data_IF_010443695238
#
_entry.id   IF_010443695238
#
_cell.length_a   1.000
_cell.length_b   1.000
_cell.length_c   1.000
_cell.angle_alpha   90.00
_cell.angle_beta   90.00
_cell.angle_gamma   90.00
#
_symmetry.space_group_name_H-M   'P 1'
#
loop_
_entity.id
_entity.type
_entity.pdbx_description
1 polymer ?
#
# COMPACT_ATOMS: atom_id res chain seq x y z
N UNK A 1 -39.55 17.05 -30.09
CA UNK A 1 -39.32 18.30 -30.01
C UNK A 1 -39.54 18.51 -28.06
N UNK A 2 -38.48 19.18 -27.51
CA UNK A 2 -37.77 20.05 -26.62
C UNK A 2 -39.27 20.69 -25.91
N UNK A 3 -38.86 20.65 -24.61
CA UNK A 3 -38.04 21.10 -23.39
C UNK A 3 -39.09 21.85 -22.42
N UNK A 4 -38.54 21.43 -21.02
CA UNK A 4 -38.73 22.51 -20.01
C UNK A 4 -39.76 23.46 -19.29
N UNK A 5 -39.69 23.55 -18.21
CA UNK A 5 -40.96 24.16 -17.68
C UNK A 5 -41.75 24.21 -16.14
N UNK A 6 -41.39 24.08 -15.07
CA UNK A 6 -41.04 24.67 -14.01
C UNK A 6 -40.86 24.29 -13.00
N UNK A 7 -39.62 24.26 -12.34
CA UNK A 7 -39.74 24.56 -10.55
C UNK A 7 -37.99 24.82 -9.89
N UNK A 8 -38.29 26.48 -10.09
CA UNK A 8 -37.24 26.75 -8.94
C UNK A 8 -38.26 27.98 -8.12
N UNK A 9 -37.72 28.16 -6.95
CA UNK A 9 -38.09 29.16 -5.97
C UNK A 9 -39.35 28.69 -5.23
N UNK A 10 -38.33 27.81 -3.92
CA UNK A 10 -38.68 27.97 -2.51
C UNK A 10 -37.10 28.19 -1.54
N UNK A 11 -37.13 29.56 -1.80
CA UNK A 11 -35.41 29.23 -0.92
C UNK A 11 -35.48 30.40 -0.41
N UNK A 12 -35.64 30.31 1.15
CA UNK A 12 -35.24 31.32 2.40
C UNK A 12 -36.50 32.15 3.20
N UNK A 13 -36.72 31.48 4.21
CA UNK A 13 -36.04 32.18 5.85
C UNK A 13 -36.74 31.39 6.81
N UNK A 14 -36.18 30.80 7.65
CA UNK A 14 -36.04 31.88 8.97
C UNK A 14 -34.39 31.13 9.60
N UNK A 15 -33.54 32.15 9.57
CA UNK A 15 -32.58 31.84 11.23
C UNK A 15 -33.15 32.72 12.07
N UNK A 16 -32.50 32.61 13.10
CA UNK A 16 -32.74 32.87 15.07
C UNK A 16 -34.03 31.93 16.15
N UNK A 17 -33.56 31.21 16.14
CA UNK A 17 -33.68 31.39 18.17
C UNK A 17 -32.63 29.98 18.41
N UNK A 18 -32.06 30.27 19.86
CA UNK A 18 -31.54 29.41 21.17
C UNK A 18 -30.73 28.11 20.21
N UNK A 19 -29.43 28.78 20.76
CA UNK A 19 -28.77 27.19 21.47
C UNK A 19 -29.11 26.61 22.76
N UNK A 20 -29.73 25.33 22.69
CA UNK A 20 -29.38 24.25 24.10
C UNK A 20 -30.39 23.25 23.27
N UNK A 21 -30.24 22.60 21.85
CA UNK A 21 -30.40 20.98 21.88
C UNK A 21 -29.52 20.61 20.73
N UNK A 22 -28.35 20.21 20.91
CA UNK A 22 -27.54 19.11 20.17
C UNK A 22 -26.94 18.37 20.71
N UNK A 23 -27.88 16.90 21.42
CA UNK A 23 -27.24 16.39 21.83
C UNK A 23 -28.50 14.82 21.63
N UNK A 24 -29.87 15.30 20.84
CA UNK A 24 -30.48 14.28 20.71
C UNK A 24 -30.83 14.11 19.23
N UNK A 25 -30.11 14.43 18.35
CA UNK A 25 -30.14 14.24 16.88
C UNK A 25 -29.41 13.96 16.16
N UNK A 26 -28.25 12.94 16.85
CA UNK A 26 -27.50 12.06 15.92
C UNK A 26 -28.00 10.81 15.54
N UNK A 27 -29.29 9.80 16.28
CA UNK A 27 -29.44 8.96 16.12
C UNK A 27 -30.18 8.37 14.86
N UNK A 28 -31.08 9.31 14.16
CA UNK A 28 -31.56 9.68 12.89
C UNK A 28 -31.11 9.58 11.22
N UNK A 29 -29.89 9.57 11.22
CA UNK A 29 -29.16 9.61 10.10
C UNK A 29 -28.40 8.22 9.41
N UNK A 30 -28.37 7.37 9.95
CA UNK A 30 -28.04 5.85 9.21
C UNK A 30 -29.43 5.33 8.50
N UNK A 31 -30.53 5.80 8.66
CA UNK A 31 -31.67 5.46 8.01
C UNK A 31 -32.10 6.03 6.90
N UNK A 32 -31.50 6.50 6.15
CA UNK A 32 -31.78 7.38 4.65
C UNK A 32 -31.24 6.65 3.92
N UNK A 33 -29.62 6.12 4.09
CA UNK A 33 -28.49 5.63 2.93
C UNK A 33 -28.93 3.89 2.85
N UNK A 34 -30.35 3.28 3.95
CA UNK A 34 -29.68 1.90 4.05
C UNK A 34 -31.89 1.84 3.31
N UNK A 35 -32.72 2.74 3.31
CA UNK A 35 -33.86 3.08 2.39
C UNK A 35 -33.40 3.06 0.76
N UNK A 36 -32.55 3.43 0.60
CA UNK A 36 -32.25 3.57 -1.22
C UNK A 36 -31.98 2.35 -1.82
N UNK A 37 -33.01 1.85 -2.93
CA UNK A 37 -32.55 0.82 -3.61
C UNK A 37 -31.53 1.09 -4.65
N UNK A 38 -30.35 1.01 -4.52
CA UNK A 38 -28.74 1.57 -5.07
C UNK A 38 -29.16 0.78 -6.10
N UNK A 39 -30.04 -0.38 -6.51
CA UNK A 39 -29.99 -0.94 -7.82
C UNK A 39 -30.93 0.03 -9.30
N UNK A 40 -31.48 0.61 -8.92
CA UNK A 40 -32.33 1.65 -10.10
C UNK A 40 -31.82 2.54 -10.22
N UNK A 41 -30.40 2.81 -9.92
CA UNK A 41 -29.52 3.65 -10.48
C UNK A 41 -28.06 3.22 -11.53
N UNK A 42 -28.36 4.03 -12.72
CA UNK A 42 -27.47 3.91 -13.47
C UNK A 42 -26.05 4.51 -13.04
N UNK A 43 -24.89 3.63 -13.46
CA UNK A 43 -23.37 4.23 -13.27
C UNK A 43 -23.26 5.49 -13.12
N UNK A 44 -23.93 6.30 -14.32
CA UNK A 44 -23.45 7.73 -14.03
C UNK A 44 -24.07 8.42 -13.39
N UNK A 45 -25.53 7.94 -13.41
CA UNK A 45 -26.70 8.68 -11.66
C UNK A 45 -25.67 8.25 -10.77
N UNK A 46 -24.67 7.58 -10.34
CA UNK A 46 -24.02 7.07 -9.28
C UNK A 46 -22.50 7.78 -9.14
N UNK A 47 -22.31 8.19 -10.53
CA UNK A 47 -21.16 9.00 -10.24
C UNK A 47 -21.02 10.38 -10.48
N UNK A 48 -23.05 11.16 -10.66
CA UNK A 48 -23.31 12.75 -10.02
C UNK A 48 -23.38 12.66 -8.92
N UNK A 49 -24.07 11.34 -8.04
CA UNK A 49 -24.38 11.64 -6.85
C UNK A 49 -23.25 11.33 -6.30
N UNK A 50 -22.15 10.30 -6.12
CA UNK A 50 -20.64 11.24 -5.67
C UNK A 50 -20.11 12.62 -5.64
N UNK A 51 -20.28 12.86 -7.16
CA UNK A 51 -19.48 14.28 -6.95
C UNK A 51 -20.33 14.99 -6.36
N UNK A 52 -21.87 14.88 -6.41
CA UNK A 52 -22.41 16.20 -5.16
C UNK A 52 -22.37 15.89 -4.18
N UNK A 53 -22.68 15.03 -3.48
CA UNK A 53 -22.21 14.87 -1.97
C UNK A 53 -20.46 14.90 -1.97
N UNK A 54 -19.27 14.65 -2.58
CA UNK A 54 -18.13 15.54 -2.09
C UNK A 54 -17.59 17.27 -2.31
N UNK A 55 -18.84 17.88 -2.83
CA UNK A 55 -18.85 18.74 -3.29
C UNK A 55 -19.53 19.55 -2.09
N UNK A 56 -20.94 18.73 -1.73
CA UNK A 56 -21.26 18.81 0.03
C UNK A 56 -20.75 19.06 0.86
N UNK A 57 -19.75 18.15 1.35
CA UNK A 57 -18.89 17.85 2.06
C UNK A 57 -17.58 19.35 2.45
N UNK A 58 -17.00 19.38 0.73
CA UNK A 58 -16.27 20.70 0.77
C UNK A 58 -16.90 21.75 1.57
N UNK A 59 -18.00 21.98 0.69
CA UNK A 59 -18.93 23.43 1.28
C UNK A 59 -18.77 23.23 2.78
N UNK A 60 -19.63 22.30 2.99
CA UNK A 60 -19.95 21.80 4.83
C UNK A 60 -18.43 22.32 5.48
N UNK A 61 -17.47 22.04 5.26
CA UNK A 61 -15.88 22.12 5.85
C UNK A 61 -15.58 23.83 5.87
N UNK A 62 -15.63 24.67 4.51
CA UNK A 62 -15.74 25.52 4.59
C UNK A 62 -16.52 26.45 5.22
N UNK A 63 -17.67 26.33 5.43
CA UNK A 63 -18.84 26.82 7.07
C UNK A 63 -18.58 26.53 7.66
N UNK A 64 -17.70 25.60 8.09
CA UNK A 64 -17.54 25.43 9.55
C UNK A 64 -16.28 25.53 10.26
N UNK A 65 -15.65 26.16 8.75
CA UNK A 65 -13.93 27.20 9.93
C UNK A 65 -13.25 26.24 9.67
N UNK A 66 -13.45 24.63 9.47
CA UNK A 66 -12.25 23.97 9.50
C UNK A 66 -11.60 24.22 8.43
N UNK A 67 -11.44 24.93 8.01
CA UNK A 67 -10.12 25.64 7.01
C UNK A 67 -9.32 26.69 7.50
N UNK A 68 -8.51 26.54 8.57
CA UNK A 68 -6.87 27.24 8.47
C UNK A 68 -6.35 26.83 9.56
N UNK A 69 -5.91 25.66 10.09
CA UNK A 69 -5.08 25.35 10.28
C UNK A 69 -3.92 25.35 9.73
N UNK A 70 -3.18 26.27 10.11
CA UNK A 70 -1.82 26.54 8.92
C UNK A 70 -0.77 25.24 8.68
N UNK A 71 -1.69 25.29 7.10
CA UNK A 71 -1.61 23.80 6.41
C UNK A 71 0.08 23.99 5.92
N UNK A 72 1.27 23.39 6.37
CA UNK A 72 2.28 22.93 6.07
C UNK A 72 2.19 22.79 4.77
N UNK A 73 2.68 23.37 3.67
CA UNK A 73 2.26 23.32 2.03
C UNK A 73 1.71 21.96 1.83
N UNK A 74 0.97 21.60 1.39
CA UNK A 74 0.79 20.34 1.28
C UNK A 74 0.96 19.50 -0.21
N UNK A 75 2.36 18.60 0.97
CA UNK A 75 3.59 17.75 0.03
C UNK A 75 2.83 17.60 -0.57
N UNK A 76 2.92 17.18 -2.05
CA UNK A 76 2.60 16.28 -3.06
C UNK A 76 4.07 15.35 -3.29
N UNK A 77 3.92 13.64 -3.35
CA UNK A 77 4.47 12.80 -3.53
C UNK A 77 4.51 12.29 -5.30
N UNK A 78 6.01 12.24 -5.91
CA UNK A 78 5.93 12.32 -6.80
C UNK A 78 6.73 10.70 -6.93
N UNK A 79 6.25 9.60 -7.51
CA UNK A 79 7.23 8.18 -7.52
C UNK A 79 7.89 8.07 -8.97
N UNK A 80 8.83 7.61 -8.91
CA UNK A 80 9.91 7.58 -10.27
C UNK A 80 10.48 6.21 -9.95
N UNK A 81 11.52 5.70 -11.42
CA UNK A 81 11.93 4.59 -11.15
C UNK A 81 13.81 4.99 -10.72
N UNK A 82 14.12 4.10 -9.91
CA UNK A 82 15.36 4.37 -9.37
C UNK A 82 16.41 3.20 -9.47
N UNK A 83 15.66 2.23 -9.30
CA UNK A 83 16.98 1.25 -10.21
C UNK A 83 15.57 0.18 -10.64
N UNK A 84 16.51 -1.08 -11.09
CA UNK A 84 15.89 -2.09 -11.99
C UNK A 84 16.92 -3.26 -11.31
N UNK A 85 16.55 -4.19 -11.38
CA UNK A 85 17.84 -5.71 -10.90
C UNK A 85 16.88 -7.12 -11.67
N UNK A 86 17.34 -7.68 -12.17
CA UNK A 86 18.96 -7.10 -12.98
C UNK A 86 18.93 -6.26 -13.62
N UNK A 87 20.19 -5.23 -13.81
CA UNK A 87 20.47 -4.04 -14.17
C UNK A 87 20.64 -4.18 -15.74
N UNK A 88 20.42 -4.92 -16.33
CA UNK A 88 20.65 -4.97 -17.77
C UNK A 88 19.37 -5.12 -18.48
N UNK A 89 17.93 -5.49 -17.62
CA UNK A 89 16.66 -5.26 -18.10
C UNK A 89 16.11 -3.72 -17.40
N UNK A 90 17.04 -2.82 -17.09
CA UNK A 90 16.35 -1.09 -16.70
C UNK A 90 15.40 -0.74 -18.22
N UNK A 91 16.44 -0.70 -19.58
CA UNK A 91 15.81 -0.82 -20.72
C UNK A 91 14.76 -1.59 -21.42
N UNK A 92 14.27 -2.47 -21.00
CA UNK A 92 13.68 -3.57 -21.60
C UNK A 92 12.08 -3.52 -20.20
N UNK A 93 12.35 -2.85 -19.49
CA UNK A 93 11.16 -2.98 -18.69
C UNK A 93 10.14 -2.31 -19.47
N UNK A 94 9.82 -1.62 -19.90
CA UNK A 94 8.37 -1.23 -21.15
C UNK A 94 7.78 -2.57 -22.02
N UNK A 95 8.71 -3.82 -21.93
CA UNK A 95 8.18 -4.86 -22.48
C UNK A 95 7.40 -5.48 -21.40
N UNK A 96 7.45 -5.26 -20.37
CA UNK A 96 6.43 -6.10 -19.68
C UNK A 96 5.42 -5.26 -19.10
N UNK A 97 4.32 -6.18 -19.11
CA UNK A 97 2.79 -5.83 -19.09
C UNK A 97 2.49 -5.61 -17.76
N UNK A 98 2.39 -6.66 -17.21
CA UNK A 98 2.11 -6.83 -15.64
C UNK A 98 3.55 -6.65 -14.37
N UNK A 99 2.35 -6.44 -13.46
CA UNK A 99 3.98 -6.18 -12.21
C UNK A 99 3.19 -7.14 -10.69
N UNK A 100 3.86 -7.07 -10.18
CA UNK A 100 3.56 -7.08 -8.66
C UNK A 100 4.12 -5.78 -7.76
N UNK A 101 2.92 -5.28 -7.14
CA UNK A 101 3.10 -4.63 -6.34
C UNK A 101 2.85 -4.81 -4.40
N UNK A 102 4.54 -4.94 -3.89
CA UNK A 102 4.33 -5.22 -2.31
C UNK A 102 4.24 -4.49 -1.91
N UNK A 103 2.73 -4.46 -0.81
CA UNK A 103 2.50 -3.78 0.50
C UNK A 103 3.19 -4.11 1.44
N UNK A 104 4.10 -4.05 2.17
CA UNK A 104 4.49 -4.12 3.57
C UNK A 104 3.76 -3.03 4.65
N UNK A 105 2.77 -3.68 5.47
CA UNK A 105 2.14 -3.47 6.28
C UNK A 105 2.86 -2.63 7.55
N UNK A 106 2.29 -1.76 8.08
CA UNK A 106 2.99 -1.03 9.08
C UNK A 106 4.47 0.05 8.78
N UNK A 107 4.34 0.06 7.42
CA UNK A 107 5.38 0.70 6.48
C UNK A 107 4.71 2.01 6.06
N UNK A 108 5.70 3.04 6.17
CA UNK A 108 5.40 4.74 6.32
C UNK A 108 4.95 4.96 4.67
N UNK A 109 5.54 4.22 3.67
CA UNK A 109 5.33 4.16 2.18
C UNK A 109 3.94 4.22 1.61
N UNK A 110 2.79 3.07 2.90
CA UNK A 110 1.78 2.49 2.23
C UNK A 110 0.79 3.16 3.55
N UNK A 111 1.31 3.35 4.68
CA UNK A 111 0.46 4.34 5.61
C UNK A 111 0.54 6.18 5.22
N UNK A 112 0.96 6.33 4.81
CA UNK A 112 1.00 7.78 4.09
C UNK A 112 0.39 7.91 2.66
N UNK A 113 -1.00 7.81 2.75
CA UNK A 113 -1.69 8.09 1.72
C UNK A 113 -1.25 8.13 0.36
N UNK A 114 -0.82 9.73 0.75
CA UNK A 114 0.12 10.41 -0.68
C UNK A 114 0.98 9.79 -1.26
N UNK A 115 2.15 9.03 -0.45
CA UNK A 115 2.97 8.05 -0.71
C UNK A 115 2.34 6.84 -1.70
N UNK A 116 1.37 6.13 -1.01
CA UNK A 116 1.21 5.35 -2.09
C UNK A 116 0.32 5.66 -3.17
N UNK A 117 -0.55 6.70 -3.52
CA UNK A 117 -1.40 7.27 -4.58
C UNK A 117 -0.33 7.65 -5.81
N UNK A 118 0.78 8.32 -4.87
CA UNK A 118 1.69 8.57 -5.67
C UNK A 118 2.50 6.97 -6.89
N UNK A 119 2.95 5.94 -6.12
CA UNK A 119 3.15 4.83 -6.31
C UNK A 119 1.95 3.91 -7.36
N UNK A 120 0.44 4.16 -6.86
CA UNK A 120 -0.14 3.93 -7.80
C UNK A 120 -0.15 4.43 -9.38
N UNK A 121 -0.55 5.47 -9.16
CA UNK A 121 -0.31 6.28 -10.19
C UNK A 121 0.82 5.99 -11.35
N UNK A 122 1.99 5.89 -11.01
CA UNK A 122 3.30 5.87 -11.09
C UNK A 122 3.26 4.13 -12.26
N UNK A 123 2.84 3.06 -11.47
CA UNK A 123 2.39 1.79 -11.70
C UNK A 123 1.48 2.01 -12.55
N UNK A 124 0.35 2.11 -12.92
CA UNK A 124 -0.91 3.14 -13.69
C UNK A 124 -0.40 3.21 -14.91
N UNK A 125 0.87 4.36 -15.28
CA UNK A 125 1.40 4.39 -16.17
C UNK A 125 2.70 3.37 -17.21
N UNK A 126 2.87 2.62 -16.33
CA UNK A 126 3.90 1.67 -16.57
C UNK A 126 3.75 0.73 -17.11
N UNK A 127 2.65 -0.30 -16.35
CA UNK A 127 1.58 -1.88 -16.27
C UNK A 127 0.26 -1.42 -17.01
N UNK A 128 0.30 -2.74 -17.77
CA UNK A 128 -1.25 -2.98 -17.89
C UNK A 128 -1.90 -3.42 -16.78
N UNK A 129 -1.04 -4.29 -16.30
CA UNK A 129 -2.24 -4.57 -14.79
C UNK A 129 -0.96 -5.11 -13.75
N UNK A 130 -1.53 -4.90 -12.38
CA UNK A 130 -0.79 -5.16 -11.14
C UNK A 130 -1.54 -5.88 -10.51
N UNK A 131 -0.52 -7.38 -9.87
CA UNK A 131 -1.64 -7.51 -8.42
C UNK A 131 -0.58 -7.03 -7.48
N UNK A 132 -1.99 -6.66 -6.37
CA UNK A 132 -1.29 -6.18 -5.04
C UNK A 132 -1.23 -6.88 -3.73
N UNK A 133 -0.01 -7.44 -3.56
CA UNK A 133 -0.03 -8.08 -2.62
C UNK A 133 0.00 -7.38 -1.58
N UNK A 134 -0.63 -7.76 -0.40
CA UNK A 134 -0.97 -7.47 0.74
C UNK A 134 -0.36 -8.55 1.80
N UNK A 135 0.71 -8.14 2.37
CA UNK A 135 1.66 -8.97 3.76
C UNK A 135 0.94 -9.03 4.69
N UNK A 136 -0.08 -9.80 4.99
CA UNK A 136 -1.20 -9.52 5.86
C UNK A 136 -0.61 -10.86 6.95
N UNK A 137 -0.62 -11.77 6.55
CA UNK A 137 0.20 -12.64 7.34
C UNK A 137 1.43 -12.97 7.91
N UNK A 138 2.46 -12.17 6.93
CA UNK A 138 3.35 -11.97 6.84
C UNK A 138 4.10 -10.71 8.16
N UNK A 139 2.61 -10.24 8.54
CA UNK A 139 2.93 -8.45 9.51
C UNK A 139 3.18 -9.41 10.44
N UNK A 140 2.24 -10.55 10.65
CA UNK A 140 1.95 -11.15 11.93
C UNK A 140 3.79 -11.24 12.90
N UNK A 141 5.23 -11.92 12.28
CA UNK A 141 5.75 -11.70 12.56
C UNK A 141 6.93 -10.31 12.85
N UNK A 142 6.26 -9.45 11.99
CA UNK A 142 6.76 -8.19 12.75
C UNK A 142 6.15 -7.45 13.60
N UNK A 143 4.57 -8.15 14.03
CA UNK A 143 4.23 -7.52 15.32
C UNK A 143 4.62 -8.52 16.21
N UNK A 144 5.03 -9.75 16.39
CA UNK A 144 5.80 -10.20 17.42
C UNK A 144 7.04 -9.87 17.63
N UNK A 145 7.93 -9.54 16.75
CA UNK A 145 9.20 -8.73 16.95
C UNK A 145 9.44 -7.36 17.33
N UNK A 146 8.01 -6.42 17.24
CA UNK A 146 8.46 -5.19 17.18
C UNK A 146 7.10 -4.73 18.76
N UNK A 147 6.40 -5.10 18.43
CA UNK A 147 5.32 -5.26 19.34
C UNK A 147 4.77 -5.70 20.55
N UNK A 148 5.69 -7.22 20.36
CA UNK A 148 6.12 -8.21 21.89
C UNK A 148 4.43 -8.97 22.25
N UNK A 149 3.61 -8.82 20.80
CA UNK A 149 2.67 -9.44 20.42
C UNK A 149 2.75 -11.40 20.61
N UNK A 150 1.49 -11.69 21.36
CA UNK A 150 1.89 -13.69 20.88
C UNK A 150 1.43 -14.05 19.86
N UNK A 151 2.12 -14.88 18.97
CA UNK A 151 1.65 -15.43 17.78
C UNK A 151 0.18 -15.26 17.18
N UNK A 152 -0.97 -15.65 17.89
CA UNK A 152 -2.27 -16.07 17.91
C UNK A 152 -2.80 -15.07 17.71
N UNK A 153 -2.16 -14.01 18.56
CA UNK A 153 -2.92 -11.98 18.83
C UNK A 153 -2.00 -11.44 17.48
N UNK A 154 -0.70 -12.05 16.93
CA UNK A 154 -0.19 -10.94 16.23
C UNK A 154 -0.75 -11.42 14.93
N UNK A 155 -1.24 -12.64 14.74
CA UNK A 155 -1.96 -13.30 13.58
C UNK A 155 -3.01 -12.79 12.96
N UNK A 156 -4.19 -12.63 14.07
CA UNK A 156 -5.34 -12.58 14.76
C UNK A 156 -5.07 -10.88 13.45
N UNK A 157 -4.75 -9.93 14.27
CA UNK A 157 -4.00 -8.13 13.97
C UNK A 157 -3.56 -8.32 12.98
N UNK A 158 -2.69 -9.09 12.44
CA UNK A 158 -2.51 -8.64 10.67
C UNK A 158 -2.99 -9.29 9.48
N UNK A 159 -3.88 -9.89 9.83
CA UNK A 159 -4.79 -10.27 8.68
C UNK A 159 -6.34 -9.47 8.68
N UNK A 160 -6.49 -8.73 9.80
CA UNK A 160 -7.37 -7.94 10.11
C UNK A 160 -7.09 -7.07 9.27
N UNK A 161 -5.66 -6.11 9.88
CA UNK A 161 -5.00 -5.27 9.28
C UNK A 161 -4.81 -4.94 7.32
N UNK A 162 -4.32 -6.34 7.15
CA UNK A 162 -4.51 -6.71 5.52
C UNK A 162 -6.11 -6.40 5.16
N UNK A 163 -7.16 -6.82 5.81
CA UNK A 163 -8.34 -6.56 5.10
C UNK A 163 -9.10 -5.15 5.07
N UNK A 164 -8.72 -4.38 6.43
CA UNK A 164 -8.83 -3.18 6.01
C UNK A 164 -7.88 -2.10 5.31
N UNK A 165 -6.71 -2.45 5.69
CA UNK A 165 -6.24 -1.71 4.25
C UNK A 165 -6.72 -1.80 2.65
N UNK A 166 -6.72 -3.28 2.34
CA UNK A 166 -7.84 -3.64 1.10
C UNK A 166 -9.17 -2.11 1.46
N UNK A 167 -10.05 -2.57 2.21
CA UNK A 167 -11.44 -1.72 2.61
C UNK A 167 -11.14 -0.20 1.74
N UNK A 168 -10.03 0.40 3.06
CA UNK A 168 -9.77 2.03 3.40
C UNK A 168 -9.21 2.39 1.39
N UNK A 169 -8.38 1.27 1.26
CA UNK A 169 -7.42 2.49 -0.22
C UNK A 169 -7.64 1.51 -1.13
N UNK A 170 -9.08 0.94 -1.66
CA UNK A 170 -9.39 0.06 -2.80
C UNK A 170 -9.75 1.26 -4.43
N UNK A 171 -10.25 1.66 -3.43
CA UNK A 171 -11.18 3.23 -4.03
C UNK A 171 -9.74 3.71 -4.90
N UNK A 172 -8.98 4.15 -4.55
CA UNK A 172 -7.74 4.61 -5.12
C UNK A 172 -7.02 3.87 -5.85
N UNK A 173 -6.98 2.50 -6.08
CA UNK A 173 -6.35 2.01 -7.21
C UNK A 173 -7.38 1.74 -8.32
N UNK A 174 -9.12 1.79 -8.01
CA UNK A 174 -10.02 2.07 -9.07
C UNK A 174 -10.08 2.87 -9.98
N UNK A 175 -9.46 4.32 -9.24
CA UNK A 175 -9.33 5.53 -9.80
C UNK A 175 -8.31 5.55 -11.19
N UNK A 176 -7.35 4.12 -11.30
CA UNK A 176 -7.19 3.82 -12.44
C UNK A 176 -7.48 2.79 -13.61
N UNK A 177 -8.21 2.32 -13.08
CA UNK A 177 -8.73 1.04 -13.62
C UNK A 177 -9.11 1.36 -15.24
N UNK A 178 -9.20 2.28 -15.90
CA UNK A 178 -8.96 2.41 -17.14
C UNK A 178 -7.56 2.02 -17.67
N UNK A 179 -6.59 2.33 -17.16
CA UNK A 179 -4.89 2.27 -17.47
C UNK A 179 -4.39 0.92 -17.23
N UNK A 180 -4.67 0.49 -15.89
CA UNK A 180 -4.07 -0.75 -15.28
C UNK A 180 -5.35 -1.12 -14.58
N UNK A 181 -5.20 -2.56 -14.85
CA UNK A 181 -6.09 -3.72 -13.78
C UNK A 181 -5.55 -4.14 -12.76
N UNK A 182 -5.99 -3.77 -11.35
CA UNK A 182 -4.95 -3.79 -10.38
C UNK A 182 -5.99 -5.16 -9.61
N UNK A 183 -5.48 -6.39 -9.42
CA UNK A 183 -5.91 -7.12 -8.67
C UNK A 183 -5.54 -7.14 -7.20
N UNK A 184 -6.21 -7.51 -5.96
CA UNK A 184 -5.48 -7.65 -4.66
C UNK A 184 -5.47 -9.15 -4.33
N UNK A 185 -4.62 -9.29 -3.99
CA UNK A 185 -4.23 -10.87 -3.44
C UNK A 185 -3.41 -10.70 -1.75
N UNK A 186 -3.77 -11.88 -1.26
CA UNK A 186 -3.23 -11.85 0.30
C UNK A 186 -1.86 -12.52 0.56
N UNK A 187 -1.54 -12.39 1.11
CA UNK A 187 0.00 -13.51 1.50
C UNK A 187 -0.83 -15.12 2.45
N UNK A 188 -1.89 -14.44 3.00
CA UNK A 188 -2.42 -15.26 3.78
C UNK A 188 -3.01 -16.63 2.94
N UNK A 189 -3.12 -15.95 1.47
CA UNK A 189 -4.14 -17.10 0.69
C UNK A 189 -3.24 -17.83 -0.24
N UNK A 190 -1.88 -17.21 -0.38
CA UNK A 190 -0.72 -17.71 -1.23
C UNK A 190 -0.49 -18.83 -0.11
N UNK A 191 0.24 -18.49 1.17
CA UNK A 191 0.65 -19.45 1.95
C UNK A 191 -0.64 -20.92 2.08
N UNK A 192 -1.41 -20.78 1.44
CA UNK A 192 -2.58 -22.04 1.70
C UNK A 192 -1.90 -23.38 0.63
N UNK A 193 -1.04 -22.54 -0.33
CA UNK A 193 -0.81 -23.56 -1.69
C UNK A 193 0.51 -24.35 -1.62
N UNK A 194 0.37 -25.54 -2.10
CA UNK A 194 1.53 -26.51 -2.03
C UNK A 194 2.90 -26.00 -2.44
N UNK A 195 2.62 -25.17 -3.63
CA UNK A 195 3.82 -24.52 -3.80
C UNK A 195 4.53 -23.70 -2.82
N UNK A 196 3.62 -22.91 -1.90
CA UNK A 196 4.47 -21.93 -0.93
C UNK A 196 5.40 -23.31 0.01
N UNK A 197 4.70 -24.04 0.54
CA UNK A 197 5.07 -25.44 1.40
C UNK A 197 6.61 -26.11 0.90
N UNK A 198 6.19 -26.17 -0.36
CA UNK A 198 7.49 -26.66 -1.10
C UNK A 198 8.57 -25.76 -1.08
N UNK A 199 8.28 -23.92 -1.50
CA UNK A 199 9.52 -23.57 -1.63
C UNK A 199 9.98 -23.05 -0.33
N UNK A 200 9.10 -23.02 0.55
CA UNK A 200 9.50 -22.88 2.02
C UNK A 200 10.29 -23.91 2.60
N UNK A 201 9.73 -24.83 2.36
CA UNK A 201 10.87 -26.46 2.88
C UNK A 201 12.38 -26.68 2.13
N UNK A 202 12.45 -25.66 0.73
CA UNK A 202 13.72 -25.59 -0.05
C UNK A 202 14.33 -24.85 1.08
N UNK A 203 13.79 -23.50 1.00
CA UNK A 203 14.46 -22.42 1.28
C UNK A 203 15.02 -22.60 2.91
N UNK A 204 13.97 -22.86 3.54
CA UNK A 204 14.68 -23.93 5.02
C UNK A 204 15.72 -24.73 4.86
N UNK A 205 15.86 -25.73 4.57
CA UNK A 205 16.79 -26.90 4.22
C UNK A 205 18.60 -25.66 3.22
N UNK A 206 18.47 -24.98 2.19
CA UNK A 206 18.93 -23.97 1.89
C UNK A 206 19.57 -23.27 3.30
N UNK A 207 18.69 -22.66 4.31
CA UNK A 207 19.34 -22.19 5.19
C UNK A 207 20.29 -22.87 6.15
N UNK A 208 19.88 -24.52 5.88
CA UNK A 208 20.32 -25.44 7.06
C UNK A 208 22.04 -25.47 6.54
N UNK A 209 21.99 -25.84 5.20
CA UNK A 209 22.89 -26.45 4.30
C UNK A 209 24.02 -25.45 3.15
N UNK A 210 23.82 -24.31 3.38
CA UNK A 210 24.52 -23.45 2.28
C UNK A 210 24.86 -22.06 3.41
N UNK A 211 26.21 -21.82 3.36
CA UNK A 211 26.41 -21.27 4.13
C UNK A 211 26.35 -19.01 3.52
N UNK A 212 26.69 -19.35 1.69
CA UNK A 212 26.68 -18.17 1.15
C UNK A 212 24.80 -17.86 1.30
N UNK A 213 23.93 -18.56 1.16
CA UNK A 213 22.66 -18.34 1.82
C UNK A 213 22.73 -17.82 2.89
N UNK A 214 22.62 -18.49 4.28
CA UNK A 214 22.97 -18.38 5.74
C UNK A 214 23.30 -17.06 6.12
N UNK A 215 24.51 -16.50 5.03
CA UNK A 215 25.41 -15.06 5.26
C UNK A 215 24.17 -13.89 4.51
N UNK A 216 23.36 -14.51 3.92
CA UNK A 216 22.69 -13.76 2.85
C UNK A 216 21.07 -13.30 4.19
N UNK A 217 20.76 -14.58 4.56
CA UNK A 217 19.80 -14.05 5.46
C UNK A 217 20.17 -13.43 6.86
N UNK A 218 21.35 -13.61 6.93
CA UNK A 218 22.13 -12.98 8.63
C UNK A 218 22.48 -11.70 7.95
N UNK A 219 22.71 -10.83 6.89
CA UNK A 219 22.78 -9.30 6.69
C UNK A 219 21.40 -9.16 6.58
N UNK A 220 20.03 -9.79 6.20
CA UNK A 220 18.66 -9.24 6.17
C UNK A 220 18.79 -9.32 7.77
N UNK A 221 18.74 -10.35 8.54
CA UNK A 221 18.07 -10.20 9.69
C UNK A 221 19.01 -8.61 10.71
N UNK A 222 20.22 -8.92 10.55
CA UNK A 222 20.81 -7.50 11.12
C UNK A 222 20.56 -6.19 10.30
N UNK A 223 20.09 -6.00 9.45
CA UNK A 223 19.39 -4.85 8.61
C UNK A 223 17.86 -4.49 9.07
N UNK A 224 17.19 -5.55 9.41
CA UNK A 224 15.44 -5.52 9.43
C UNK A 224 15.71 -4.61 11.00
N UNK A 225 16.60 -5.70 12.23
CA UNK A 225 16.47 -5.30 13.53
C UNK A 225 16.82 -4.27 13.96
N UNK A 226 17.65 -3.61 13.45
CA UNK A 226 18.99 -2.26 13.21
C UNK A 226 17.84 -1.08 12.67
N UNK A 227 16.83 -1.29 11.80
CA UNK A 227 16.26 -0.74 11.16
C UNK A 227 15.48 0.24 12.31
N UNK A 228 15.66 1.36 12.68
CA UNK A 228 14.79 2.58 13.91
C UNK A 228 14.77 2.31 15.24
N UNK A 229 15.71 1.33 15.36
CA UNK A 229 16.11 1.07 17.33
C UNK A 229 17.52 2.06 17.27
N UNK A 230 17.41 2.87 18.36
CA UNK A 230 18.28 3.15 18.91
C UNK A 230 18.63 2.24 20.30
N UNK A 231 19.94 1.15 19.75
CA UNK A 231 20.37 0.18 20.72
C UNK A 231 19.98 0.34 22.09
N UNK A 232 18.94 -0.32 22.88
CA UNK A 232 19.20 -0.56 24.54
C UNK A 232 19.70 -1.98 24.77
N UNK A 233 21.38 -1.77 24.41
CA UNK A 233 21.85 -2.95 24.44
C UNK A 233 21.77 -3.22 26.05
N UNK A 234 20.92 -3.85 26.55
CA UNK A 234 20.68 -4.57 27.96
C UNK A 234 19.22 -6.05 27.69
N UNK A 235 18.98 -6.08 26.10
CA UNK A 235 17.92 -7.43 26.71
C UNK A 235 18.86 -8.19 26.46
N UNK A 236 18.16 -9.48 26.94
CA UNK A 236 18.70 -10.92 27.54
C UNK A 236 18.93 -11.78 26.16
N UNK A 237 20.36 -12.47 26.02
CA UNK A 237 20.40 -13.22 25.36
C UNK A 237 19.09 -14.41 24.40
N UNK A 238 18.17 -15.39 25.48
CA UNK A 238 16.87 -15.72 24.86
C UNK A 238 16.22 -14.96 23.92
N UNK A 239 15.53 -13.26 24.38
CA UNK A 239 14.73 -12.34 23.95
C UNK A 239 15.48 -12.21 22.66
N UNK A 240 17.02 -11.81 22.55
CA UNK A 240 17.76 -11.56 21.21
C UNK A 240 17.63 -12.86 20.11
N UNK A 241 17.69 -14.30 20.68
CA UNK A 241 17.83 -15.43 20.07
C UNK A 241 16.43 -15.55 18.93
N UNK A 242 15.04 -15.18 20.38
CA UNK A 242 13.61 -15.55 19.16
C UNK A 242 13.41 -14.10 18.38
N UNK A 243 14.21 -13.15 18.73
CA UNK A 243 14.19 -12.02 17.53
C UNK A 243 13.99 -12.72 16.36
N UNK A 244 15.56 -13.15 16.51
CA UNK A 244 16.41 -13.62 15.52
C UNK A 244 15.78 -14.46 14.52
N UNK A 245 15.43 -16.09 15.32
CA UNK A 245 14.31 -16.72 14.39
C UNK A 245 13.11 -16.42 14.07
N UNK A 246 12.05 -15.37 14.52
CA UNK A 246 10.84 -14.89 13.69
C UNK A 246 11.56 -13.57 12.47
N UNK A 247 12.81 -13.30 12.80
CA UNK A 247 13.08 -12.28 11.43
C UNK A 247 14.06 -13.30 10.09
N UNK A 248 14.32 -14.19 10.55
CA UNK A 248 14.62 -15.42 9.59
C UNK A 248 13.57 -15.92 8.59
N UNK A 249 12.73 -16.41 9.74
CA UNK A 249 10.86 -16.74 9.28
C UNK A 249 10.38 -16.03 8.40
N UNK A 250 10.03 -14.19 8.78
CA UNK A 250 9.76 -13.57 7.48
C UNK A 250 10.69 -13.38 6.41
N UNK A 251 11.94 -13.47 6.19
CA UNK A 251 12.37 -13.57 5.13
C UNK A 251 12.24 -14.86 4.57
N UNK A 252 12.31 -15.75 5.15
CA UNK A 252 11.98 -17.22 4.72
C UNK A 252 10.84 -17.24 4.00
N UNK A 253 9.45 -17.12 4.52
CA UNK A 253 8.38 -17.12 4.10
C UNK A 253 7.98 -15.91 3.08
N UNK A 254 8.76 -14.57 3.03
CA UNK A 254 8.91 -13.86 1.74
C UNK A 254 9.40 -14.00 0.82
N UNK A 255 10.54 -14.85 0.89
CA UNK A 255 11.01 -15.58 -0.02
C UNK A 255 9.86 -16.52 -1.03
N UNK A 256 9.76 -17.52 -0.32
CA UNK A 256 8.54 -18.52 -1.03
C UNK A 256 7.43 -18.09 -1.41
N UNK A 257 6.85 -17.30 -0.62
CA UNK A 257 5.33 -16.45 -1.63
C UNK A 257 6.31 -15.47 -3.06
N UNK A 258 7.38 -14.91 -3.08
CA UNK A 258 8.19 -14.63 -4.06
C UNK A 258 8.23 -15.49 -4.88
N UNK A 259 8.69 -16.52 -5.09
CA UNK A 259 8.83 -17.54 -5.64
C UNK A 259 7.31 -18.43 -6.40
N UNK A 260 6.35 -18.64 -5.11
CA UNK A 260 5.58 -18.46 -5.92
C UNK A 260 4.74 -17.45 -6.69
N UNK A 261 4.33 -16.35 -7.14
CA UNK A 261 4.52 -15.45 -7.37
C UNK A 261 5.19 -15.50 -9.11
N UNK A 262 6.54 -15.45 -8.88
CA UNK A 262 7.37 -15.79 -10.42
C UNK A 262 7.09 -16.86 -11.13
N UNK A 263 6.67 -18.29 -9.83
CA UNK A 263 6.31 -19.58 -10.94
C UNK A 263 4.80 -19.19 -11.57
N UNK A 264 4.25 -18.82 -10.92
CA UNK A 264 3.02 -18.35 -11.73
C UNK A 264 3.05 -17.01 -12.69
N UNK A 265 3.77 -16.54 -13.58
CA UNK A 265 4.47 -15.82 -14.29
C UNK A 265 4.44 -14.26 -13.86
N UNK A 266 4.24 -14.08 -13.20
CA UNK A 266 4.07 -12.73 -12.07
C UNK A 266 6.29 -11.82 -11.75
N UNK A 267 6.64 -11.56 -12.56
CA UNK A 267 8.04 -11.81 -12.55
C UNK A 267 8.45 -10.12 -11.77
N UNK A 268 7.57 -8.88 -12.09
CA UNK A 268 8.23 -7.89 -11.98
C UNK A 268 7.71 -7.55 -10.78
N UNK A 269 8.85 -7.07 -9.68
CA UNK A 269 8.13 -6.46 -8.53
C UNK A 269 8.26 -5.22 -8.09
N UNK A 270 7.51 -4.54 -7.93
CA UNK A 270 7.42 -3.29 -7.42
C UNK A 270 7.79 -3.11 -6.07
N UNK A 271 8.64 -2.01 -5.77
CA UNK A 271 8.53 -1.50 -4.25
C UNK A 271 9.31 -0.16 -3.56
N UNK A 272 8.70 0.66 -3.43
CA UNK A 272 9.39 2.17 -2.92
C UNK A 272 10.34 1.70 -2.05
N UNK A 273 11.01 2.01 -2.16
CA UNK A 273 12.19 2.14 -1.29
C UNK A 273 13.70 1.08 -2.11
N UNK A 274 14.75 0.49 -1.10
CA UNK A 274 15.52 -0.32 -1.24
C UNK A 274 15.36 -1.65 -0.69
N UNK A 275 15.15 -2.74 -1.20
CA UNK A 275 15.93 -4.14 -0.46
C UNK A 275 16.68 -4.79 -0.61
N UNK A 276 17.56 -4.21 -0.17
CA UNK A 276 19.05 -4.56 -0.80
C UNK A 276 19.07 -6.74 -1.12
N UNK A 277 18.28 -7.31 -0.08
CA UNK A 277 18.11 -8.62 -0.29
C UNK A 277 17.83 -8.78 -1.47
N UNK A 278 16.56 -8.62 -1.57
CA UNK A 278 16.12 -9.05 -3.20
C UNK A 278 16.45 -8.26 -4.60
N UNK A 279 17.47 -7.32 -4.09
CA UNK A 279 17.87 -6.50 -5.28
C UNK A 279 19.37 -7.52 -5.54
N UNK A 280 19.94 -8.04 -4.63
CA UNK A 280 20.80 -9.15 -4.67
C UNK A 280 20.46 -10.53 -5.46
N UNK A 281 19.33 -11.20 -4.99
CA UNK A 281 19.23 -12.13 -6.03
C UNK A 281 18.58 -11.71 -6.93
N UNK A 282 17.92 -10.51 -7.24
CA UNK A 282 17.64 -10.68 -8.90
C UNK A 282 18.52 -10.10 -9.86
N UNK A 283 19.67 -10.08 -9.31
CA UNK A 283 20.87 -9.33 -9.67
C UNK A 283 21.49 -11.03 -10.11
N UNK A 284 21.28 -12.13 -9.29
CA UNK A 284 21.73 -13.27 -9.59
C UNK A 284 23.04 -14.00 -9.27
N UNK A 285 23.41 -12.81 -7.60
CA UNK A 285 24.21 -13.06 -6.55
C UNK A 285 24.00 -14.18 -6.28
N UNK A 286 23.07 -15.00 -5.79
CA UNK A 286 22.38 -16.23 -5.08
C UNK A 286 22.01 -17.39 -6.02
N UNK A 287 23.23 -18.10 -7.25
CA UNK A 287 22.24 -18.66 -7.78
C UNK A 287 21.93 -20.37 -6.60
N UNK A 288 22.31 -20.42 -5.82
CA UNK A 288 21.44 -20.88 -4.85
C UNK A 288 19.71 -21.39 -4.58
N UNK A 289 19.69 -19.95 -4.60
CA UNK A 289 18.34 -19.91 -4.38
C UNK A 289 16.87 -20.44 -5.19
N UNK A 290 16.30 -21.16 -5.30
CA UNK A 290 14.97 -21.24 -5.78
C UNK A 290 14.85 -20.87 -7.31
N UNK A 291 15.17 -22.17 -8.49
CA UNK A 291 14.71 -21.45 -9.89
C UNK A 291 13.90 -20.05 -9.87
N UNK A 292 12.97 -19.80 -9.45
CA UNK A 292 12.00 -18.86 -9.46
C UNK A 292 12.33 -17.28 -8.95
N UNK A 293 13.12 -17.87 -7.75
CA UNK A 293 13.88 -16.90 -7.74
C UNK A 293 14.88 -15.13 -8.26
N UNK A 294 15.17 -16.72 -9.00
CA UNK A 294 16.76 -16.25 -10.27
C UNK A 294 16.17 -15.30 -11.08
N UNK A 295 14.43 -15.62 -11.93
CA UNK A 295 14.16 -15.03 -12.42
C UNK A 295 13.20 -13.63 -12.17
N UNK A 296 12.92 -13.15 -10.93
CA UNK A 296 12.54 -12.09 -10.61
C UNK A 296 13.15 -11.07 -11.00
N UNK A 297 12.55 -10.29 -10.95
CA UNK A 297 12.68 -8.84 -11.81
C UNK A 297 12.21 -8.02 -10.52
N UNK A 298 13.27 -7.45 -9.87
CA UNK A 298 13.29 -6.17 -8.37
C UNK A 298 12.85 -5.00 -9.00
N UNK A 299 12.35 -3.67 -8.85
CA UNK A 299 12.04 -2.54 -9.49
C UNK A 299 12.02 -1.76 -7.74
N UNK A 300 13.02 -0.40 -7.56
CA UNK A 300 12.89 0.21 -6.92
C UNK A 300 12.20 1.12 -7.14
N UNK A 301 11.53 2.03 -6.39
CA UNK A 301 10.91 3.08 -6.62
C UNK A 301 11.89 4.28 -5.33
N UNK A 302 11.55 5.52 -5.85
CA UNK A 302 12.17 6.55 -5.88
C UNK A 302 10.71 7.70 -5.32
N UNK A 303 10.17 7.56 -4.46
CA UNK A 303 9.46 9.52 -3.49
C UNK A 303 10.11 10.32 -3.54
N UNK A 304 9.89 11.05 -4.19
CA UNK A 304 10.53 12.54 -4.16
C UNK A 304 9.01 13.34 -3.70
N UNK A 305 9.08 14.18 -2.69
CA UNK A 305 8.71 15.68 -2.32
C UNK A 305 8.37 16.69 -3.03
N UNK A 306 7.16 16.72 -3.25
CA UNK A 306 7.47 18.36 -3.89
C UNK A 306 6.39 18.98 -4.10
N UNK A 307 6.78 20.62 -4.13
CA UNK A 307 5.62 21.76 -2.99
C UNK A 307 5.63 21.72 -4.80
N UNK A 308 3.93 21.80 -4.67
CA UNK A 308 3.63 22.74 -5.80
C UNK A 308 3.68 24.35 -5.60
N UNK A 309 4.15 24.85 -5.86
CA UNK A 309 4.27 26.27 -6.13
C UNK A 309 3.30 26.23 -7.09
N UNK A 310 2.34 26.88 -6.36
CA UNK A 310 1.14 27.35 -7.38
C UNK A 310 1.67 28.30 -8.59
N UNK A 311 0.95 27.80 -9.68
CA UNK A 311 1.32 28.65 -11.19
C UNK A 311 0.91 29.99 -10.87
N UNK A 312 1.06 30.71 -10.36
CA UNK A 312 0.23 32.32 -10.36
C UNK A 312 1.28 33.32 -9.92
N UNK A 313 2.00 32.93 -9.01
CA UNK A 313 3.08 34.10 -9.01
C UNK A 313 4.46 34.38 -9.63
N UNK A 314 4.07 34.29 -11.19
CA UNK A 314 4.72 35.10 -11.75
C UNK A 314 4.71 36.07 -12.87
N UNK A 315 3.67 37.23 -11.96
CA UNK A 315 3.44 38.30 -12.74
C UNK A 315 4.00 39.56 -11.81
N UNK A 316 4.60 39.98 -12.92
CA UNK A 316 5.18 41.90 -11.32
C UNK A 316 6.50 41.83 -10.71
N UNK A 317 7.04 41.41 -11.40
CA UNK A 317 8.82 42.33 -11.12
C UNK A 317 9.49 42.21 -12.15
N UNK A 318 9.43 43.41 -13.08
CA UNK A 318 9.75 44.62 -13.55
C UNK A 318 9.27 45.55 -14.25
N UNK A 319 9.73 46.36 -12.82
CA UNK A 319 10.07 47.98 -13.52
C UNK A 319 10.92 48.70 -12.79
#
# INVERSE_FOLDING_TARGET
>A
MFFWGIFQAFLFLSITHNFNSKMSQYQDQETIVNHLDWNQFSLEQLKKIQSQVSQAISCKQKSLGLNENKTSPMHHYQAGLAKVFPRHLHNSLADYQSSVFLISLGSKNFMDTRRLKATIEWISENFRSCIVIIGDSLYRLTLEVRHQSTAETALQAALQMGQEFIKQNQSYFYQYAQKCNFQFKRTSEIEKTSQFLAYYQQLQELYQNEQSFQDLVNRFVYAYLHRGKAIHIDQENQQKSQEIALVTTYFLEESAILACLVEAGDSVFIYPGAIKTFEEISEGLHPEVPEPLQRMIWVSLRLKKTSKKTRGDRVMERH
#
